data_IF_925933188992
#
_entry.id   IF_925933188992
#
_cell.length_a   1.000
_cell.length_b   1.000
_cell.length_c   1.000
_cell.angle_alpha   90.00
_cell.angle_beta   90.00
_cell.angle_gamma   90.00
#
_symmetry.space_group_name_H-M   'P 1'
#
loop_
_entity.id
_entity.type
_entity.pdbx_description
1 polymer ?
#
# COMPACT_ATOMS: atom_id res chain seq x y z
N UNK A 1 -0.71 3.02 -6.40
CA UNK A 1 -2.04 4.00 -5.90
C UNK A 1 -1.68 4.97 -4.80
N UNK A 2 -0.76 4.17 -3.76
CA UNK A 2 -0.41 4.99 -2.37
C UNK A 2 0.30 6.25 -3.03
N UNK A 3 1.06 6.08 -4.15
CA UNK A 3 1.97 7.60 -4.39
C UNK A 3 0.85 8.74 -4.71
N UNK A 4 -0.23 8.43 -5.62
CA UNK A 4 -1.35 9.08 -5.98
C UNK A 4 -1.89 9.47 -4.91
N UNK A 5 -2.30 9.05 -3.96
CA UNK A 5 -2.66 9.49 -2.67
C UNK A 5 -2.19 10.41 -1.81
N UNK A 6 -0.48 10.27 -1.65
CA UNK A 6 0.36 11.25 -1.10
C UNK A 6 0.49 12.59 -1.98
N UNK A 7 0.48 12.37 -3.30
CA UNK A 7 0.35 13.71 -3.89
C UNK A 7 -1.02 14.32 -4.22
N UNK A 8 -2.07 13.79 -3.59
CA UNK A 8 -2.97 14.56 -3.86
C UNK A 8 -3.18 15.20 -2.40
N UNK A 9 -2.57 14.74 -1.16
CA UNK A 9 -2.23 15.22 0.31
C UNK A 9 -1.42 16.33 -0.14
N UNK A 10 -0.28 16.23 -0.56
CA UNK A 10 0.37 17.30 -0.99
C UNK A 10 0.05 18.42 -1.56
N UNK A 11 -1.35 17.80 -2.55
CA UNK A 11 -1.52 19.42 -3.24
C UNK A 11 -2.50 20.40 -2.06
N UNK A 12 -3.13 19.38 -1.01
CA UNK A 12 -3.87 20.19 0.21
C UNK A 12 -3.08 20.42 1.23
N UNK A 13 -1.86 20.49 1.09
CA UNK A 13 -0.99 20.89 2.39
C UNK A 13 -1.13 22.75 2.27
N UNK A 14 -1.49 22.90 4.01
CA UNK A 14 -1.54 24.48 4.26
C UNK A 14 -0.45 24.97 4.18
N UNK A 15 0.69 24.30 4.22
CA UNK A 15 2.11 25.20 4.43
C UNK A 15 3.45 24.74 3.92
N UNK A 16 4.24 25.40 4.12
CA UNK A 16 5.94 24.92 3.39
C UNK A 16 6.73 23.62 4.28
N UNK A 17 6.00 23.45 5.84
CA UNK A 17 6.40 22.57 6.60
C UNK A 17 5.61 21.45 6.51
N UNK A 18 4.43 21.59 5.87
CA UNK A 18 3.91 20.29 5.94
C UNK A 18 3.91 20.23 4.28
N UNK A 19 4.54 20.51 3.47
CA UNK A 19 5.02 19.84 2.42
C UNK A 19 6.19 19.16 2.42
N UNK A 20 7.27 20.08 3.16
CA UNK A 20 8.34 19.29 3.43
C UNK A 20 8.08 18.11 3.99
N UNK A 21 7.18 18.06 4.64
CA UNK A 21 7.09 16.62 5.67
C UNK A 21 6.51 15.50 4.62
N UNK A 22 5.35 15.71 3.94
CA UNK A 22 4.87 15.14 2.99
C UNK A 22 5.81 14.07 1.80
N UNK A 23 6.46 15.51 1.39
CA UNK A 23 7.99 15.36 0.11
C UNK A 23 8.48 13.67 0.59
N UNK A 24 9.10 13.43 1.20
CA UNK A 24 10.09 12.17 1.80
C UNK A 24 8.70 11.08 2.08
N UNK A 25 7.70 11.36 2.33
CA UNK A 25 6.31 10.00 1.91
C UNK A 25 6.19 9.61 0.29
N UNK A 26 6.26 10.64 -0.23
CA UNK A 26 5.69 10.05 -1.80
C UNK A 26 6.65 9.05 -2.53
N UNK A 27 8.03 9.07 -1.94
CA UNK A 27 9.05 8.21 -2.43
C UNK A 27 8.86 6.70 -1.67
N UNK A 28 8.54 6.62 0.05
CA UNK A 28 7.96 5.72 0.50
C UNK A 28 6.91 4.66 0.10
N UNK A 29 6.11 5.46 -0.54
CA UNK A 29 4.48 5.23 -1.26
C UNK A 29 5.15 4.75 -2.59
N UNK A 30 5.73 5.28 -3.30
CA UNK A 30 6.11 5.26 -4.60
C UNK A 30 6.71 3.80 -4.60
N UNK A 31 7.84 3.63 -3.43
CA UNK A 31 8.22 1.80 -3.49
C UNK A 31 7.30 1.28 -3.37
N UNK A 32 6.40 1.51 -2.30
CA UNK A 32 5.32 0.17 -2.20
C UNK A 32 4.78 0.32 -3.45
N UNK A 33 3.84 0.73 -4.17
CA UNK A 33 3.32 0.51 -5.31
C UNK A 33 3.73 -0.37 -6.26
N UNK A 34 5.52 -0.32 -6.46
CA UNK A 34 6.20 -1.02 -7.26
C UNK A 34 5.98 -2.27 -6.29
N UNK A 35 6.85 -2.59 -5.59
CA UNK A 35 6.13 -3.88 -4.73
C UNK A 35 5.35 -4.50 -5.03
N UNK A 36 3.93 -4.15 -4.64
CA UNK A 36 2.95 -4.27 -4.82
C UNK A 36 2.47 -4.80 -6.35
N UNK A 37 2.94 -3.75 -7.17
CA UNK A 37 2.93 -4.34 -8.44
C UNK A 37 4.11 -5.31 -9.41
N UNK A 38 4.71 -5.45 -8.65
CA UNK A 38 6.08 -6.69 -9.19
C UNK A 38 5.77 -8.05 -8.13
N UNK A 39 4.80 -7.92 -6.98
CA UNK A 39 5.09 -8.97 -6.30
C UNK A 39 4.84 -10.26 -6.46
N UNK A 40 3.18 -10.81 -6.86
CA UNK A 40 2.97 -11.83 -8.15
C UNK A 40 4.13 -12.25 -9.23
N UNK A 41 4.75 -11.47 -10.41
CA UNK A 41 5.80 -11.95 -10.88
C UNK A 41 7.03 -12.44 -9.96
N UNK A 42 7.56 -11.95 -8.83
CA UNK A 42 8.45 -12.32 -7.83
C UNK A 42 8.68 -13.54 -7.52
N UNK A 43 7.25 -13.63 -7.13
CA UNK A 43 6.98 -15.10 -6.22
C UNK A 43 6.81 -16.11 -7.46
N UNK A 44 6.71 -15.81 -8.51
CA UNK A 44 6.43 -16.75 -9.86
C UNK A 44 7.33 -16.79 -10.31
N UNK A 45 8.42 -15.94 -10.99
CA UNK A 45 9.89 -15.95 -10.91
C UNK A 45 10.77 -17.24 -9.93
N UNK A 46 10.66 -17.06 -8.50
CA UNK A 46 11.18 -17.49 -7.40
C UNK A 46 10.78 -18.66 -7.80
N UNK A 47 9.42 -19.49 -8.13
CA UNK A 47 8.82 -20.53 -8.24
C UNK A 47 9.02 -20.87 -9.52
N UNK A 48 9.75 -20.88 -10.56
CA UNK A 48 9.82 -20.90 -11.75
C UNK A 48 11.69 -21.24 -11.82
N UNK A 49 12.49 -20.61 -10.73
CA UNK A 49 13.65 -20.84 -10.49
C UNK A 49 13.93 -22.61 -9.93
N UNK A 50 12.81 -22.82 -8.84
CA UNK A 50 13.10 -24.30 -8.31
C UNK A 50 12.20 -24.89 -9.17
N UNK A 51 12.02 -25.01 -10.25
CA UNK A 51 11.35 -25.95 -11.32
C UNK A 51 10.06 -26.10 -11.18
N UNK A 52 9.04 -25.15 -10.03
CA UNK A 52 7.80 -25.24 -9.80
C UNK A 52 6.96 -24.27 -10.81
N UNK A 53 6.14 -24.95 -11.67
CA UNK A 53 5.05 -24.40 -12.60
C UNK A 53 4.45 -22.85 -11.69
N UNK A 54 3.89 -22.27 -12.26
CA UNK A 54 2.74 -21.40 -11.59
C UNK A 54 1.63 -21.86 -11.22
N UNK A 55 1.11 -21.17 -9.50
CA UNK A 55 0.22 -21.58 -9.10
C UNK A 55 -1.39 -21.63 -10.07
N UNK A 56 -1.40 -23.16 -9.89
CA UNK A 56 -2.60 -24.01 -10.92
C UNK A 56 -3.86 -23.60 -10.04
N UNK A 57 -4.92 -22.30 -10.99
CA UNK A 57 -6.12 -22.49 -10.26
C UNK A 57 -6.98 -22.56 -11.52
N UNK A 58 -8.06 -23.35 -11.08
CA UNK A 58 -9.59 -23.81 -11.76
C UNK A 58 -10.27 -22.95 -12.82
N UNK A 59 -10.27 -22.83 -13.49
CA UNK A 59 -11.14 -21.71 -14.81
C UNK A 59 -12.28 -20.70 -14.07
N UNK A 60 -12.75 -21.40 -13.04
CA UNK A 60 -14.03 -20.82 -12.57
C UNK A 60 -13.14 -19.78 -11.09
N UNK A 61 -11.97 -20.27 -10.70
CA UNK A 61 -11.55 -19.77 -9.64
C UNK A 61 -10.85 -18.84 -10.57
N UNK A 62 -10.84 -18.50 -11.38
CA UNK A 62 -9.33 -17.67 -12.31
C UNK A 62 -10.53 -16.47 -12.20
N UNK A 63 -11.41 -16.74 -12.47
CA UNK A 63 -12.88 -15.82 -13.38
C UNK A 63 -13.26 -14.94 -11.87
N UNK A 64 -13.03 -15.69 -10.54
CA UNK A 64 -13.44 -14.80 -9.34
C UNK A 64 -12.46 -14.10 -8.80
N UNK A 65 -11.06 -14.62 -8.99
CA UNK A 65 -9.98 -13.45 -9.13
C UNK A 65 -9.89 -12.68 -9.91
N UNK A 66 -10.02 -12.79 -11.28
CA UNK A 66 -10.52 -11.77 -12.32
C UNK A 66 -11.18 -10.44 -11.62
N UNK A 67 -12.76 -11.15 -11.22
CA UNK A 67 -13.47 -10.28 -10.69
C UNK A 67 -13.02 -9.52 -9.18
N UNK A 68 -12.45 -10.07 -8.53
CA UNK A 68 -11.74 -9.36 -7.06
C UNK A 68 -10.60 -8.49 -7.65
N UNK A 69 -9.80 -8.54 -8.51
CA UNK A 69 -9.29 -7.43 -9.16
C UNK A 69 -9.71 -6.20 -9.46
N UNK A 70 -10.16 -6.41 -9.99
CA UNK A 70 -12.17 -6.01 -10.80
C UNK A 70 -12.39 -4.88 -9.89
N UNK A 71 -13.10 -5.23 -9.00
CA UNK A 71 -13.50 -4.75 -7.47
C UNK A 71 -12.67 -3.67 -7.21
N UNK A 72 -11.49 -4.19 -6.66
CA UNK A 72 -10.44 -3.61 -5.91
C UNK A 72 -9.86 -2.49 -6.72
N UNK A 73 -10.07 -2.27 -8.00
CA UNK A 73 -9.57 -1.51 -8.92
C UNK A 73 -10.44 -0.44 -8.97
N UNK A 74 -12.05 -0.80 -9.10
CA UNK A 74 -13.37 0.12 -8.92
C UNK A 74 -13.14 0.86 -7.69
N UNK A 75 -12.46 -0.05 -6.60
CA UNK A 75 -12.78 0.44 -4.64
C UNK A 75 -11.75 1.32 -4.85
N UNK A 76 -10.05 1.87 -5.27
CA UNK A 76 -9.21 2.12 -5.28
C UNK A 76 -9.96 3.69 -6.28
N UNK A 77 -10.08 3.70 -7.16
CA UNK A 77 -10.92 5.03 -8.25
C UNK A 77 -11.63 5.37 -7.49
N UNK A 78 -12.92 4.45 -6.31
CA UNK A 78 -13.79 5.28 -5.36
C UNK A 78 -13.21 6.16 -4.74
N UNK A 79 -12.29 5.62 -3.81
CA UNK A 79 -11.46 5.72 -2.99
C UNK A 79 -10.34 7.23 -3.01
N UNK A 80 -9.91 7.30 -4.35
CA UNK A 80 -9.20 8.28 -4.96
C UNK A 80 -10.44 9.74 -5.46
N UNK A 81 -11.49 9.78 -5.06
CA UNK A 81 -12.62 10.45 -5.59
C UNK A 81 -13.01 10.86 -4.25
N UNK A 82 -12.87 9.86 -2.90
CA UNK A 82 -13.45 10.31 -1.84
C UNK A 82 -12.13 11.29 -1.19
N UNK A 83 -11.33 10.55 -1.26
CA UNK A 83 -9.93 11.72 -0.58
C UNK A 83 -9.45 12.83 -1.55
N UNK A 84 -10.01 13.01 -3.04
CA UNK A 84 -10.40 14.55 -3.26
C UNK A 84 -11.18 14.95 -2.86
N UNK A 85 -12.34 15.21 -2.04
CA UNK A 85 -13.11 15.49 -1.94
C UNK A 85 -13.13 15.81 -0.18
N UNK A 86 -12.04 15.49 0.44
CA UNK A 86 -11.25 15.72 1.58
C UNK A 86 -10.92 16.80 1.48
N UNK A 87 -10.56 18.25 2.73
CA UNK A 87 -10.40 19.21 2.55
C UNK A 87 -8.67 19.70 2.66
N UNK A 88 -8.05 18.86 3.51
CA UNK A 88 -6.96 18.87 3.90
C UNK A 88 -5.92 17.62 3.46
N UNK A 89 -5.02 18.00 3.67
CA UNK A 89 -3.87 16.99 4.00
C UNK A 89 -4.46 15.61 5.21
N UNK A 90 -3.87 16.17 6.25
CA UNK A 90 -4.26 15.63 7.82
C UNK A 90 -5.28 14.35 6.99
N UNK A 91 -6.18 14.74 6.59
CA UNK A 91 -7.68 13.74 6.93
C UNK A 91 -7.51 12.75 5.66
N UNK A 92 -6.97 12.95 4.76
CA UNK A 92 -6.15 11.52 3.51
C UNK A 92 -5.14 10.66 4.61
N UNK A 93 -3.86 11.38 5.10
CA UNK A 93 -2.99 10.62 6.08
C UNK A 93 -3.71 9.97 6.72
N UNK A 94 -4.37 10.71 7.66
CA UNK A 94 -5.22 9.96 8.75
C UNK A 94 -5.90 8.82 8.51
N UNK A 95 -7.04 8.76 7.24
CA UNK A 95 -7.53 7.52 6.26
C UNK A 95 -6.59 6.67 5.96
N UNK A 96 -5.37 6.87 5.36
CA UNK A 96 -4.56 5.82 4.58
C UNK A 96 -3.73 5.37 5.86
N UNK A 97 -3.71 6.07 6.99
CA UNK A 97 -2.55 5.45 8.28
C UNK A 97 -3.79 4.46 8.69
N UNK A 98 -4.91 4.70 9.02
CA UNK A 98 -6.12 4.12 9.30
C UNK A 98 -6.47 2.47 8.72
N UNK A 99 -5.85 2.30 7.38
CA UNK A 99 -6.51 1.35 6.37
C UNK A 99 -4.88 0.65 6.56
N UNK A 100 -3.62 1.22 6.84
CA UNK A 100 -2.41 0.50 6.70
C UNK A 100 -1.77 -0.26 7.49
N UNK A 101 -2.71 0.44 8.77
CA UNK A 101 -2.28 -0.06 10.50
C UNK A 101 -3.23 -1.59 10.58
N UNK A 102 -4.36 -2.00 9.59
CA UNK A 102 -5.09 -3.27 9.47
C UNK A 102 -4.11 -4.25 9.06
N UNK A 103 -3.59 -3.71 7.52
CA UNK A 103 -3.03 -4.25 6.40
C UNK A 103 -1.65 -4.99 6.96
N UNK A 104 -1.00 -4.10 7.65
CA UNK A 104 0.12 -4.08 8.85
C UNK A 104 0.54 -5.59 9.05
N UNK A 105 -1.20 -5.39 10.31
CA UNK A 105 -0.90 -6.72 10.87
C UNK A 105 -0.80 -7.94 10.07
N UNK A 106 -1.65 -7.94 9.05
CA UNK A 106 -1.34 -8.96 8.34
C UNK A 106 -0.34 -9.62 7.81
N UNK A 107 -0.17 -8.71 6.97
CA UNK A 107 1.36 -9.02 6.55
C UNK A 107 2.83 -9.31 7.02
N UNK A 108 2.73 -8.66 8.79
CA UNK A 108 3.37 -9.02 9.37
C UNK A 108 3.87 -10.58 9.46
N UNK A 109 3.05 -11.70 9.57
CA UNK A 109 3.12 -12.88 10.07
C UNK A 109 2.54 -13.45 8.70
N UNK A 110 2.52 -12.80 7.53
CA UNK A 110 2.06 -13.57 6.15
C UNK A 110 3.39 -14.43 5.48
N UNK A 111 4.45 -14.35 5.94
CA UNK A 111 5.89 -15.49 5.64
C UNK A 111 5.46 -16.37 6.27
N UNK A 112 5.04 -16.67 7.65
CA UNK A 112 5.29 -18.01 8.27
C UNK A 112 4.37 -18.81 7.21
N UNK A 113 3.50 -18.39 6.35
CA UNK A 113 2.72 -19.14 5.70
C UNK A 113 3.14 -19.77 4.59
N UNK A 114 4.21 -18.52 3.81
CA UNK A 114 4.67 -18.81 2.78
C UNK A 114 5.95 -20.08 2.81
N UNK A 115 6.08 -20.23 1.34
CA UNK A 115 7.01 -21.59 0.98
C UNK A 115 8.46 -21.14 1.69
N UNK A 116 9.15 -21.40 2.22
CA UNK A 116 10.46 -20.82 2.61
C UNK A 116 11.13 -20.08 1.80
N UNK A 117 11.39 -20.26 0.40
CA UNK A 117 11.94 -19.70 -0.36
C UNK A 117 11.13 -18.39 -0.89
N UNK A 118 10.04 -18.19 -0.43
CA UNK A 118 9.00 -16.74 -1.12
C UNK A 118 9.22 -16.09 0.57
N UNK A 119 9.63 -16.61 1.81
CA UNK A 119 9.69 -15.87 2.59
C UNK A 119 10.46 -14.61 2.84
N UNK A 120 11.52 -14.47 1.97
CA UNK A 120 12.18 -13.05 1.98
C UNK A 120 11.12 -11.80 0.92
N UNK A 121 10.92 -12.46 -0.01
CA UNK A 121 10.07 -11.76 -1.40
C UNK A 121 8.69 -11.20 0.12
N UNK A 122 8.19 -12.12 0.75
CA UNK A 122 7.10 -11.57 1.29
C UNK A 122 7.51 -10.97 2.45
N UNK A 123 8.58 -11.13 3.25
CA UNK A 123 8.98 -9.97 4.44
C UNK A 123 9.14 -8.76 3.63
N UNK A 124 9.83 -8.78 2.68
CA UNK A 124 10.34 -6.93 2.06
C UNK A 124 8.82 -6.82 1.57
N UNK A 125 7.77 -7.29 1.39
CA UNK A 125 6.73 -6.61 1.58
C UNK A 125 6.06 -5.91 2.50
N UNK A 126 5.99 -7.32 3.45
CA UNK A 126 5.39 -6.82 4.78
C UNK A 126 6.24 -5.12 5.24
N UNK A 127 7.69 -4.89 5.21
CA UNK A 127 8.64 -3.95 5.60
C UNK A 127 8.03 -2.78 4.43
N UNK A 128 7.85 -2.97 3.74
CA UNK A 128 7.29 -1.77 2.65
C UNK A 128 6.07 -1.09 2.77
N UNK A 129 5.17 -2.29 3.58
CA UNK A 129 3.95 -1.59 4.27
C UNK A 129 4.11 -0.59 5.16
N UNK A 130 4.99 -1.49 6.59
CA UNK A 130 5.05 -0.64 7.54
C UNK A 130 5.93 0.59 7.50
N UNK A 131 7.16 0.62 6.45
CA UNK A 131 7.40 1.99 6.48
C UNK A 131 6.40 2.82 6.20
N UNK A 132 5.67 2.71 5.01
CA UNK A 132 4.97 3.73 4.92
C UNK A 132 3.78 3.93 5.90
N UNK A 133 3.62 3.27 6.61
CA UNK A 133 2.56 3.18 8.13
C UNK A 133 3.00 3.99 9.07
N UNK A 134 4.15 3.93 9.17
CA UNK A 134 5.37 4.08 10.17
C UNK A 134 5.50 5.87 9.94
N UNK A 135 5.85 6.28 8.50
CA UNK A 135 6.28 7.78 7.97
C UNK A 135 4.66 8.08 8.00
N UNK A 136 3.57 8.12 7.63
CA UNK A 136 2.52 8.35 7.87
C UNK A 136 2.56 8.93 9.47
N UNK A 137 2.51 7.65 10.32
CA UNK A 137 2.13 8.13 12.21
C UNK A 137 2.74 8.97 12.28
N UNK A 138 4.29 9.21 11.79
CA UNK A 138 5.34 10.42 12.33
C UNK A 138 4.56 11.73 11.63
N UNK A 139 3.97 11.85 10.63
CA UNK A 139 3.40 12.99 10.00
C UNK A 139 2.27 13.16 10.95
N UNK A 140 1.58 12.46 11.42
CA UNK A 140 0.31 12.75 12.00
C UNK A 140 0.61 12.79 13.60
N UNK A 141 1.60 12.54 14.11
CA UNK A 141 2.21 13.11 15.23
C UNK A 141 2.83 14.83 15.32
N UNK A 142 3.38 14.91 13.92
CA UNK A 142 3.57 15.98 13.93
C UNK A 142 2.57 17.22 13.45
N UNK A 143 1.41 16.87 13.12
CA UNK A 143 0.40 18.02 12.77
C UNK A 143 -0.54 16.98 13.14
N UNK A 144 -0.75 17.11 14.55
CA UNK A 144 -2.10 16.80 15.03
C UNK A 144 -3.52 17.68 14.87
N UNK A 145 -4.44 16.95 15.00
CA UNK A 145 -5.64 17.70 15.01
C UNK A 145 -5.96 18.71 14.96
N UNK A 146 -6.06 19.89 14.43
CA UNK A 146 -6.12 21.35 15.01
C UNK A 146 -7.77 21.59 15.17
N UNK A 147 -7.96 20.62 15.00
CA UNK A 147 -10.01 21.25 15.18
C UNK A 147 -10.20 21.19 16.58
N UNK A 148 -9.97 22.82 17.31
CA UNK A 148 -10.72 22.76 18.14
C UNK A 148 -11.74 23.68 17.76
#
# INVERSE_FOLDING_TARGET
MFEQYIKLAVSKAATDVELAALHPITAVASELDEQERTFEARINANKAARGEGPTKVSKAKQQELDQFASDAKKMAAEQLNEFAALDNAWAIIFALHMGLDSDTRFWSKAHLNAHPSDAAIVREFAIAKTKLRDALAAYLDQFPDNQG
#
